data_IF_823767654935
#
_entry.id   IF_823767654935
#
_cell.length_a   1.000
_cell.length_b   1.000
_cell.length_c   1.000
_cell.angle_alpha   90.00
_cell.angle_beta   90.00
_cell.angle_gamma   90.00
#
_symmetry.space_group_name_H-M   'P 1'
#
loop_
_entity.id
_entity.type
_entity.pdbx_description
1 polymer ?
#
# COMPACT_ATOMS: atom_id res chain seq x y z
N UNK A 1 4.37 -2.62 -12.03
CA UNK A 1 5.87 -2.85 -11.04
C UNK A 1 6.39 -3.67 -10.96
N UNK A 2 7.57 -3.48 -11.50
CA UNK A 2 7.84 -5.34 -11.45
C UNK A 2 8.01 -6.11 -9.83
N UNK A 3 8.67 -7.57 -9.52
CA UNK A 3 8.77 -7.70 -8.30
C UNK A 3 10.06 -6.65 -7.43
N UNK A 4 9.84 -6.24 -6.61
CA UNK A 4 10.70 -5.87 -5.39
C UNK A 4 11.50 -6.57 -5.25
N UNK A 5 12.87 -5.79 -5.32
CA UNK A 5 14.33 -6.54 -4.74
C UNK A 5 14.84 -5.19 -4.48
N UNK A 6 15.62 -5.55 -3.05
CA UNK A 6 16.66 -4.81 -2.63
C UNK A 6 17.83 -4.40 -3.26
N UNK A 7 18.03 -5.46 -4.64
CA UNK A 7 18.83 -4.84 -5.43
C UNK A 7 18.85 -3.83 -6.32
N UNK A 8 17.90 -3.37 -6.57
CA UNK A 8 16.85 -1.99 -7.19
C UNK A 8 16.87 -1.01 -6.30
N UNK A 9 17.27 -0.61 -5.24
CA UNK A 9 17.81 0.54 -4.36
C UNK A 9 18.83 1.28 -4.67
N UNK A 10 19.52 0.92 -4.73
CA UNK A 10 20.95 1.44 -5.53
C UNK A 10 20.33 2.54 -6.70
N UNK A 11 19.66 2.10 -7.46
CA UNK A 11 18.99 2.54 -8.68
C UNK A 11 17.55 1.67 -9.13
N UNK A 12 16.58 2.67 -8.74
CA UNK A 12 15.29 1.87 -8.96
C UNK A 12 14.56 2.40 -10.21
N UNK A 13 14.25 1.32 -10.63
CA UNK A 13 13.62 1.44 -12.10
C UNK A 13 12.70 3.02 -12.59
N UNK A 14 12.53 2.83 -13.91
CA UNK A 14 11.53 4.68 -13.83
C UNK A 14 10.28 4.53 -13.50
N UNK A 15 9.28 3.39 -14.10
CA UNK A 15 8.33 3.02 -13.66
C UNK A 15 8.06 3.11 -12.22
N UNK A 16 8.91 2.61 -11.24
CA UNK A 16 9.24 3.07 -9.40
C UNK A 16 9.43 3.77 -9.05
N UNK A 17 10.25 4.91 -9.69
CA UNK A 17 10.43 6.42 -9.28
C UNK A 17 9.03 6.77 -9.94
N UNK A 18 8.05 6.92 -11.10
CA UNK A 18 7.20 7.10 -11.17
C UNK A 18 5.39 7.00 -10.62
N UNK A 19 6.09 6.09 -9.72
CA UNK A 19 4.74 5.59 -9.31
C UNK A 19 5.35 5.99 -7.56
N UNK A 20 6.42 6.22 -6.92
CA UNK A 20 7.08 6.98 -5.83
C UNK A 20 6.45 8.10 -6.10
N UNK A 21 6.33 9.08 -7.37
CA UNK A 21 6.59 10.66 -7.26
C UNK A 21 4.65 10.46 -7.74
N UNK A 22 3.68 9.90 -8.16
CA UNK A 22 2.62 10.00 -8.10
C UNK A 22 2.03 9.83 -6.46
N UNK A 23 2.42 9.19 -5.94
CA UNK A 23 2.25 8.93 -4.36
C UNK A 23 2.40 10.29 -3.49
N UNK A 24 3.88 10.56 -3.84
CA UNK A 24 3.97 11.15 -3.08
C UNK A 24 3.30 13.13 -3.37
N UNK A 25 3.26 13.29 -4.50
CA UNK A 25 2.53 14.44 -4.73
C UNK A 25 1.10 14.23 -4.55
N UNK A 26 0.11 13.70 -3.84
CA UNK A 26 -1.12 13.53 -3.66
C UNK A 26 -0.94 13.62 -2.02
N UNK A 27 -2.03 14.06 -1.32
CA UNK A 27 -2.48 14.53 0.07
C UNK A 27 -2.59 13.43 0.51
N UNK A 28 -3.85 12.48 -0.40
CA UNK A 28 -4.21 11.43 0.49
C UNK A 28 -4.27 10.32 -0.31
N UNK A 29 -4.14 8.80 0.35
CA UNK A 29 -4.29 7.80 -0.75
C UNK A 29 -5.66 6.78 -0.31
N UNK A 30 -5.85 6.49 -1.41
CA UNK A 30 -7.42 5.56 -1.38
C UNK A 30 -7.40 3.90 -1.46
N UNK A 31 -7.11 3.07 -0.60
CA UNK A 31 -6.64 1.49 -1.18
C UNK A 31 -7.94 1.14 -1.49
N UNK A 32 -8.08 0.07 -2.48
CA UNK A 32 -9.16 -0.66 -2.53
C UNK A 32 -9.10 -1.80 -3.35
N UNK A 33 -8.87 -2.85 -2.46
CA UNK A 33 -8.83 -4.05 -2.87
C UNK A 33 -9.63 -5.42 -2.61
N UNK A 34 -9.87 -6.31 -3.34
CA UNK A 34 -10.42 -7.42 -3.28
C UNK A 34 -9.22 -8.01 -1.73
N UNK A 35 -10.01 -9.27 -1.53
CA UNK A 35 -9.53 -10.35 -0.12
C UNK A 35 -8.83 -11.79 -0.91
N UNK A 36 -7.75 -12.03 -1.34
CA UNK A 36 -6.75 -13.20 -2.00
C UNK A 36 -6.48 -13.71 -1.03
N UNK A 37 -6.85 -14.89 -0.25
CA UNK A 37 -6.57 -15.84 0.74
C UNK A 37 -6.36 -15.50 2.17
N UNK A 38 -6.99 -14.87 2.38
CA UNK A 38 -7.17 -14.11 3.81
C UNK A 38 -6.25 -13.01 4.43
N UNK A 39 -5.97 -12.31 2.63
CA UNK A 39 -4.95 -10.99 2.94
C UNK A 39 -4.98 -10.16 1.82
N UNK A 40 -3.70 -9.20 1.80
CA UNK A 40 -3.80 -8.33 0.50
C UNK A 40 -3.57 -9.19 -0.60
N UNK A 41 -4.05 -8.76 -1.90
CA UNK A 41 -3.29 -8.97 -2.99
C UNK A 41 -1.81 -9.07 -3.07
N UNK A 42 -0.66 -10.05 -3.56
CA UNK A 42 0.90 -9.77 -3.43
C UNK A 42 1.47 -8.77 -4.51
N UNK A 43 0.33 -8.55 -5.78
CA UNK A 43 0.68 -7.52 -6.24
C UNK A 43 1.01 -6.33 -5.75
N UNK A 44 -0.55 -5.78 -4.69
CA UNK A 44 -1.03 -5.03 -3.84
C UNK A 44 0.26 -5.12 -2.92
N UNK A 45 0.70 -5.81 -2.03
CA UNK A 45 2.00 -5.51 -1.45
C UNK A 45 3.03 -5.51 -1.88
N UNK A 46 3.14 -5.52 -3.11
CA UNK A 46 4.79 -5.27 -4.25
C UNK A 46 4.56 -3.91 -4.16
N UNK A 47 3.85 -3.31 -4.52
CA UNK A 47 3.49 -2.08 -5.08
C UNK A 47 4.27 -0.70 -3.99
N UNK A 48 3.16 -1.51 -2.45
CA UNK A 48 3.72 -0.78 -1.65
C UNK A 48 4.71 -0.85 -1.07
N UNK A 49 5.55 -2.32 -0.83
CA UNK A 49 7.20 -2.28 -0.98
C UNK A 49 7.99 -1.53 -1.57
N UNK A 50 7.73 -1.24 -3.10
CA UNK A 50 8.06 -0.40 -4.03
C UNK A 50 8.33 1.26 -3.10
N UNK A 51 7.00 1.45 -2.66
CA UNK A 51 7.05 3.03 -2.09
C UNK A 51 7.30 3.30 -0.98
N UNK A 52 7.33 2.32 -0.50
CA UNK A 52 8.26 2.29 1.18
C UNK A 52 9.65 2.45 0.98
N UNK A 53 9.83 2.25 0.42
CA UNK A 53 11.86 1.95 -0.46
C UNK A 53 11.86 3.33 -0.91
N UNK A 54 13.67 3.40 -0.89
CA UNK A 54 14.78 3.35 0.17
C UNK A 54 14.53 3.55 1.23
N UNK A 55 15.33 2.96 2.57
CA UNK A 55 15.24 3.50 3.67
C UNK A 55 15.49 4.87 3.82
N UNK A 56 14.43 5.52 4.31
CA UNK A 56 14.34 7.15 5.02
C UNK A 56 13.36 8.05 3.54
N UNK A 57 12.74 6.85 2.89
CA UNK A 57 12.32 7.36 1.52
C UNK A 57 10.53 7.05 1.26
N UNK A 58 10.02 6.43 2.23
CA UNK A 58 8.75 6.15 2.02
C UNK A 58 7.88 7.47 2.09
N UNK A 59 7.03 6.90 0.95
CA UNK A 59 6.58 7.76 0.44
C UNK A 59 4.83 8.05 0.95
N UNK A 60 4.77 6.84 1.96
CA UNK A 60 3.50 6.72 2.51
C UNK A 60 3.67 7.24 3.70
N UNK A 61 4.17 8.20 4.76
CA UNK A 61 4.81 8.77 5.56
C UNK A 61 4.23 9.99 6.15
N UNK A 62 3.27 9.80 7.39
CA UNK A 62 2.71 11.13 7.34
C UNK A 62 1.05 11.29 6.33
N UNK A 63 1.15 10.65 5.33
CA UNK A 63 0.30 10.66 4.26
C UNK A 63 -1.11 9.95 4.93
N UNK A 64 -2.27 10.58 5.23
CA UNK A 64 -3.72 10.26 5.38
C UNK A 64 -4.22 8.91 4.16
N UNK A 65 -4.79 8.30 4.71
CA UNK A 65 -5.07 6.84 4.20
C UNK A 65 -6.33 6.07 4.35
N UNK A 66 -7.28 5.86 3.65
CA UNK A 66 -8.34 5.29 3.95
C UNK A 66 -8.03 3.47 3.01
N UNK A 67 -8.84 2.54 3.20
CA UNK A 67 -8.73 1.35 2.90
C UNK A 67 -10.45 1.13 2.49
N UNK A 68 -10.86 0.70 1.56
CA UNK A 68 -12.11 -0.07 1.05
C UNK A 68 -12.15 -1.18 0.08
N UNK A 69 -12.60 -1.96 0.32
CA UNK A 69 -12.77 -2.98 -0.61
C UNK A 69 -14.28 -3.41 -0.61
N UNK A 70 -14.31 -4.89 -2.11
CA UNK A 70 -15.55 -5.42 -1.93
C UNK A 70 -14.84 -6.99 -2.74
N UNK A 71 -16.13 -7.83 -2.15
CA UNK A 71 -15.78 -8.90 -2.38
C UNK A 71 -17.33 -9.79 -2.46
N UNK A 72 -17.43 -10.73 -3.70
CA UNK A 72 -18.82 -11.80 -3.32
C UNK A 72 -19.16 -12.46 -2.26
N UNK A 73 -18.34 -12.24 -0.94
CA UNK A 73 -18.72 -13.28 0.20
C UNK A 73 -19.00 -12.61 1.04
N UNK A 74 -20.09 -12.82 1.94
CA UNK A 74 -20.11 -12.28 3.07
C UNK A 74 -19.37 -11.95 4.58
N UNK A 75 -18.23 -11.97 4.41
CA UNK A 75 -16.98 -11.47 5.18
C UNK A 75 -16.43 -10.19 4.41
N UNK A 76 -16.79 -10.12 3.37
CA UNK A 76 -16.30 -9.30 2.34
C UNK A 76 -15.11 -9.42 2.20
N UNK A 77 -14.05 -8.41 2.66
CA UNK A 77 -12.67 -8.10 2.35
C UNK A 77 -12.20 -7.68 3.92
N UNK A 78 -12.96 -8.06 4.95
CA UNK A 78 -12.61 -7.39 6.40
C UNK A 78 -11.38 -8.42 6.86
N UNK A 79 -10.69 -9.55 6.02
CA UNK A 79 -9.33 -9.75 6.65
C UNK A 79 -7.87 -8.99 5.68
N UNK A 80 -8.57 -9.06 4.70
CA UNK A 80 -7.30 -7.98 3.97
C UNK A 80 -7.65 -7.04 4.09
N UNK A 81 -8.04 -6.31 4.77
CA UNK A 81 -8.24 -4.31 4.97
C UNK A 81 -7.39 -4.37 6.60
N UNK A 82 -7.77 -5.36 7.14
CA UNK A 82 -7.18 -5.63 8.65
C UNK A 82 -5.61 -6.03 8.18
N UNK A 83 -5.55 -6.61 7.60
CA UNK A 83 -3.96 -6.98 7.05
C UNK A 83 -3.37 -5.46 6.42
N UNK A 84 -3.83 -5.03 5.98
CA UNK A 84 -3.45 -3.87 5.16
C UNK A 84 -3.29 -2.86 6.13
N UNK A 85 -3.87 -2.57 7.11
CA UNK A 85 -4.19 -2.02 7.88
C UNK A 85 -2.64 -1.79 9.25
N UNK A 86 -1.88 -3.04 8.97
CA UNK A 86 -0.92 -3.49 10.07
C UNK A 86 -0.23 -2.64 9.11
N UNK A 87 0.25 -3.33 7.62
CA UNK A 87 0.81 -2.54 6.80
C UNK A 87 1.39 -0.98 7.11
N UNK A 88 0.04 -0.26 6.61
CA UNK A 88 0.13 1.02 6.75
C UNK A 88 0.42 1.71 8.26
N UNK A 89 0.31 0.97 9.22
CA UNK A 89 0.71 1.61 10.53
C UNK A 89 2.53 1.71 10.81
N UNK A 90 3.25 0.42 10.24
CA UNK A 90 4.57 0.12 9.82
C UNK A 90 5.03 1.50 8.65
N UNK A 91 4.52 1.55 7.92
CA UNK A 91 4.39 2.64 7.02
C UNK A 91 4.26 4.45 7.79
N UNK A 92 3.53 4.58 8.77
CA UNK A 92 3.61 5.28 9.61
C UNK A 92 2.68 6.81 8.81
N UNK A 93 1.40 5.83 7.85
CA UNK A 93 0.81 6.31 7.11
C UNK A 93 -0.86 6.52 8.85
N UNK A 94 -1.05 7.81 8.67
CA UNK A 94 -2.28 8.16 9.51
C UNK A 94 -3.64 7.16 8.47
N UNK A 95 -4.22 6.67 9.20
CA UNK A 95 -5.66 6.00 9.15
C UNK A 95 -6.59 6.64 9.23
N UNK A 96 -7.44 6.70 8.21
CA UNK A 96 -9.17 6.79 8.84
C UNK A 96 -9.90 5.26 9.11
N UNK A 97 -10.51 5.82 10.77
CA UNK A 97 -10.66 4.90 11.36
C UNK A 97 -12.24 4.61 11.53
N UNK A 98 -13.12 5.13 10.28
CA UNK A 98 -14.63 5.14 10.49
C UNK A 98 -14.85 5.56 8.63
N UNK A 99 -16.01 5.32 7.86
CA UNK A 99 -16.97 4.64 8.39
C UNK A 99 -16.94 2.69 8.52
N UNK A 100 -15.77 2.15 8.43
CA UNK A 100 -15.74 0.82 8.43
C UNK A 100 -15.66 0.26 9.64
#
# INVERSE_FOLDING_TARGET
LPLYSYDYDAEFPPVALEFKKAIASVQAVLFVTPEYNRSIPGGLKNAIDWASRPYGKNSFARKPTAVIGTSPGAIATAVAQQSLRSVLSFCNAPQMNSPE
#
